data_IF_337158865991
#
_entry.id   IF_337158865991
#
_cell.length_a   1.000
_cell.length_b   1.000
_cell.length_c   1.000
_cell.angle_alpha   90.00
_cell.angle_beta   90.00
_cell.angle_gamma   90.00
#
_symmetry.space_group_name_H-M   'P 1'
#
loop_
_entity.id
_entity.type
_entity.pdbx_description
1 polymer ?
#
# COMPACT_ATOMS: atom_id res chain seq x y z
N UNK A 1 27.19 15.02 -11.33
CA UNK A 1 26.57 14.24 -10.81
C UNK A 1 27.48 12.96 -11.00
N UNK A 2 28.04 12.65 -9.66
CA UNK A 2 29.09 11.65 -9.59
C UNK A 2 28.81 9.92 -10.55
N UNK A 3 29.54 9.92 -11.51
CA UNK A 3 29.41 8.81 -12.28
C UNK A 3 30.25 7.51 -12.22
N UNK A 4 30.58 7.60 -10.92
CA UNK A 4 31.65 6.82 -10.08
C UNK A 4 31.18 6.06 -8.61
N UNK A 5 29.81 6.38 -8.40
CA UNK A 5 29.10 5.78 -6.85
C UNK A 5 28.68 4.84 -6.95
N UNK A 6 27.92 4.03 -7.80
CA UNK A 6 26.94 2.93 -7.69
C UNK A 6 27.04 2.20 -9.18
N UNK A 7 26.96 1.00 -8.48
CA UNK A 7 27.05 -0.37 -9.68
C UNK A 7 25.69 0.16 -10.12
N UNK A 8 25.93 0.20 -11.86
CA UNK A 8 24.64 -0.08 -12.78
C UNK A 8 23.23 -1.18 -12.65
N UNK A 9 23.48 -2.01 -11.80
CA UNK A 9 22.63 -2.85 -11.22
C UNK A 9 21.50 -2.58 -10.26
N UNK A 10 22.28 -1.74 -9.33
CA UNK A 10 21.73 -1.35 -8.04
C UNK A 10 21.15 0.05 -8.53
N UNK A 11 21.79 0.91 -9.36
CA UNK A 11 20.60 1.84 -10.10
C UNK A 11 19.53 1.65 -10.53
N UNK A 12 19.69 0.57 -11.60
CA UNK A 12 18.40 0.08 -12.29
C UNK A 12 17.28 -0.96 -11.29
N UNK A 13 17.75 -1.66 -10.15
CA UNK A 13 16.64 -2.03 -9.17
C UNK A 13 16.08 -0.91 -8.51
N UNK A 14 16.62 0.44 -7.62
CA UNK A 14 16.14 1.08 -7.23
C UNK A 14 15.50 2.18 -7.71
N UNK A 15 15.64 2.37 -9.58
CA UNK A 15 14.50 2.42 -10.36
C UNK A 15 13.49 1.86 -10.71
N UNK A 16 13.16 0.53 -11.11
CA UNK A 16 12.40 -0.37 -10.89
C UNK A 16 11.28 -0.29 -9.59
N UNK A 17 11.94 -0.15 -8.36
CA UNK A 17 11.00 -0.60 -7.24
C UNK A 17 10.44 1.31 -7.00
N UNK A 18 10.61 2.00 -7.70
CA UNK A 18 9.72 3.43 -7.83
C UNK A 18 8.21 2.73 -8.02
N UNK A 19 8.33 2.59 -9.06
CA UNK A 19 7.48 1.85 -9.39
C UNK A 19 5.93 1.32 -8.86
N UNK A 20 6.40 0.78 -7.46
CA UNK A 20 5.89 0.42 -5.97
C UNK A 20 5.52 1.33 -5.16
N UNK A 21 6.16 2.37 -5.40
CA UNK A 21 5.39 3.80 -4.91
C UNK A 21 4.55 4.66 -5.59
N UNK A 22 5.00 4.64 -6.67
CA UNK A 22 4.20 5.17 -7.82
C UNK A 22 2.60 4.65 -7.51
N UNK A 23 2.23 3.21 -7.49
CA UNK A 23 1.44 2.78 -7.41
C UNK A 23 0.55 2.71 -5.72
N UNK A 24 1.22 3.33 -4.80
CA UNK A 24 0.36 3.90 -3.38
C UNK A 24 0.23 4.90 -3.62
N UNK A 25 1.07 5.88 -4.32
CA UNK A 25 -0.15 7.52 -4.67
C UNK A 25 -1.02 7.73 -5.42
N UNK A 26 -1.46 6.31 -6.41
CA UNK A 26 -2.65 6.18 -7.43
C UNK A 26 -3.61 6.34 -6.42
N UNK A 27 -3.17 5.51 -5.24
CA UNK A 27 -4.46 5.04 -4.43
C UNK A 27 -4.79 6.76 -3.35
N UNK A 28 -4.01 7.24 -3.52
CA UNK A 28 -4.31 8.59 -2.72
C UNK A 28 -5.12 9.85 -3.81
N UNK A 29 -5.13 9.62 -5.05
CA UNK A 29 -5.45 10.14 -6.18
C UNK A 29 -6.88 9.42 -6.59
N UNK A 30 -7.59 8.02 -5.56
CA UNK A 30 -8.40 8.13 -6.39
C UNK A 30 -9.79 8.24 -5.91
N UNK A 31 -10.93 8.52 -6.97
CA UNK A 31 -11.95 8.75 -6.76
C UNK A 31 -12.49 8.40 -5.28
N UNK A 32 -12.36 6.83 -5.04
CA UNK A 32 -12.87 6.02 -4.32
C UNK A 32 -12.75 6.67 -2.70
N UNK A 33 -11.65 7.62 -2.45
CA UNK A 33 -11.65 8.61 -1.18
C UNK A 33 -12.74 9.82 -1.41
N UNK A 34 -13.17 9.71 -0.39
CA UNK A 34 -14.77 10.97 -0.35
C UNK A 34 -13.82 11.83 -0.13
N UNK A 35 -12.48 12.57 -1.23
CA UNK A 35 -12.08 13.72 -0.91
C UNK A 35 -13.11 15.05 -0.59
N UNK A 36 -14.55 14.69 -2.39
CA UNK A 36 -15.03 15.80 -1.71
C UNK A 36 -16.65 16.07 -0.58
N UNK A 37 -16.45 14.82 0.48
CA UNK A 37 -17.01 14.87 1.72
C UNK A 37 -15.96 15.50 2.49
N UNK A 38 -14.88 15.64 2.71
CA UNK A 38 -13.91 16.43 3.35
C UNK A 38 -14.04 17.81 2.84
N UNK A 39 -14.39 18.60 3.44
CA UNK A 39 -14.54 20.97 3.03
C UNK A 39 -12.91 21.19 2.78
N UNK A 40 -12.21 20.45 1.99
CA UNK A 40 -11.04 20.74 1.64
C UNK A 40 -10.77 21.82 0.84
N UNK A 41 -11.73 23.34 1.31
CA UNK A 41 -11.49 24.70 0.70
C UNK A 41 -10.18 25.36 1.17
N UNK A 42 -9.70 25.38 2.13
CA UNK A 42 -8.69 26.13 2.54
C UNK A 42 -7.20 25.40 2.17
N UNK A 43 -5.92 25.75 1.96
CA UNK A 43 -4.71 24.87 1.30
C UNK A 43 -4.34 24.21 3.11
N UNK A 44 -3.89 24.86 4.52
CA UNK A 44 -3.73 23.74 4.76
C UNK A 44 -4.51 22.54 5.39
N UNK A 45 -5.42 22.29 5.02
CA UNK A 45 -6.72 21.48 5.37
C UNK A 45 -5.97 20.21 4.35
N UNK A 46 -5.79 20.59 2.98
CA UNK A 46 -5.38 19.66 1.86
C UNK A 46 -4.04 19.14 2.60
N UNK A 47 -2.83 19.74 3.09
CA UNK A 47 -1.22 19.30 3.43
C UNK A 47 -1.60 18.30 4.88
N UNK A 48 -2.29 18.96 5.44
CA UNK A 48 -3.01 18.05 6.96
C UNK A 48 -3.42 16.89 6.50
N UNK A 49 -4.43 16.61 5.24
CA UNK A 49 -5.09 15.52 5.36
C UNK A 49 -4.00 14.36 4.22
N UNK A 50 -2.90 15.66 3.12
CA UNK A 50 -2.29 14.59 2.55
C UNK A 50 -1.19 13.93 3.56
N UNK A 51 -0.98 14.39 4.40
CA UNK A 51 -0.20 14.13 5.51
C UNK A 51 -0.77 12.63 6.06
N UNK A 52 -1.87 12.80 6.65
CA UNK A 52 -2.77 11.53 7.09
C UNK A 52 -2.81 10.49 6.58
N UNK A 53 -3.27 10.80 4.91
CA UNK A 53 -3.61 10.01 3.99
C UNK A 53 -2.43 9.18 3.82
N UNK A 54 -0.84 9.93 3.69
CA UNK A 54 0.68 9.23 3.62
C UNK A 54 1.15 8.28 4.68
N UNK A 55 0.69 8.98 5.50
CA UNK A 55 0.97 8.17 7.05
C UNK A 55 0.11 6.85 7.07
N UNK A 56 -1.26 7.10 6.29
CA UNK A 56 -1.69 5.71 6.01
C UNK A 56 -1.19 4.48 5.33
N UNK A 57 -0.59 5.34 3.93
CA UNK A 57 -0.36 4.39 3.24
C UNK A 57 0.91 3.77 4.03
N UNK A 58 2.24 4.35 4.87
CA UNK A 58 3.24 4.14 5.29
C UNK A 58 2.60 2.32 5.86
N UNK A 59 1.66 2.66 7.18
CA UNK A 59 1.17 1.55 7.61
C UNK A 59 0.66 0.44 7.09
N UNK A 60 0.06 0.65 5.80
CA UNK A 60 -0.55 -0.16 5.21
C UNK A 60 0.89 -1.30 4.20
N UNK A 61 1.79 -0.65 3.81
CA UNK A 61 2.86 -1.18 3.25
C UNK A 61 3.91 -1.93 4.18
N UNK A 62 3.88 -1.35 5.77
CA UNK A 62 4.35 -2.29 6.79
C UNK A 62 3.55 -3.81 6.94
N UNK A 63 1.88 -3.26 7.12
CA UNK A 63 1.51 -4.75 7.53
C UNK A 63 1.36 -5.52 6.05
N UNK A 64 1.45 -4.95 5.04
CA UNK A 64 1.65 -5.96 3.72
C UNK A 64 3.13 -6.46 3.97
N UNK A 65 3.94 -6.23 4.35
CA UNK A 65 5.51 -7.03 4.58
C UNK A 65 5.68 -7.42 5.64
N UNK A 66 4.61 -7.41 6.92
CA UNK A 66 4.65 -8.35 7.71
C UNK A 66 3.85 -9.59 7.33
N UNK A 67 2.88 -9.32 6.67
CA UNK A 67 1.39 -10.64 6.69
C UNK A 67 2.42 -11.45 5.41
N UNK A 68 3.45 -11.08 4.47
CA UNK A 68 3.79 -11.79 3.33
C UNK A 68 5.24 -12.62 3.71
N UNK A 69 5.51 -11.67 4.81
CA UNK A 69 6.85 -12.19 5.70
C UNK A 69 6.30 -13.62 6.91
N UNK A 70 5.79 -13.78 7.29
CA UNK A 70 4.97 -14.49 8.18
C UNK A 70 4.37 -15.33 7.15
N UNK A 71 3.67 -15.18 5.90
CA UNK A 71 3.13 -16.06 4.85
C UNK A 71 4.52 -17.44 3.89
N UNK A 72 5.14 -16.39 4.25
CA UNK A 72 6.67 -16.88 4.01
C UNK A 72 7.50 -17.82 4.86
N UNK A 73 7.35 -17.71 6.13
CA UNK A 73 7.85 -18.08 7.22
C UNK A 73 6.84 -19.41 7.60
N UNK A 74 6.06 -19.28 7.47
CA UNK A 74 4.60 -20.56 7.79
C UNK A 74 4.52 -21.36 6.32
N UNK A 75 5.06 -20.98 5.51
CA UNK A 75 4.48 -21.72 3.96
C UNK A 75 2.94 -21.86 3.56
N UNK A 76 2.83 -20.80 3.91
CA UNK A 76 0.82 -20.93 3.66
C UNK A 76 0.53 -19.97 2.75
N UNK A 77 -0.46 -19.88 2.22
CA UNK A 77 -1.12 -19.13 1.12
C UNK A 77 -2.57 -18.21 1.83
N UNK A 78 -2.62 -17.12 1.16
CA UNK A 78 -3.59 -16.63 1.13
C UNK A 78 -4.83 -16.66 -0.33
N UNK A 79 -5.47 -16.43 0.25
CA UNK A 79 -6.65 -16.56 -1.14
C UNK A 79 -7.08 -15.27 -1.76
N UNK A 80 -6.43 -14.72 -3.23
CA UNK A 80 -6.63 -13.44 -3.77
C UNK A 80 -8.11 -13.32 -4.18
N UNK A 81 -8.41 -11.95 -4.31
CA UNK A 81 -10.14 -11.70 -5.46
C UNK A 81 -10.33 -12.64 -6.41
N UNK A 82 -9.43 -13.78 -7.00
CA UNK A 82 -10.15 -14.44 -7.68
C UNK A 82 -10.08 -16.20 -7.28
N UNK A 83 -10.16 -16.19 -5.87
CA UNK A 83 -9.62 -17.07 -5.16
C UNK A 83 -8.59 -18.61 -5.10
N UNK A 84 -7.57 -17.42 -5.95
CA UNK A 84 -6.65 -18.59 -5.71
C UNK A 84 -5.25 -18.23 -4.92
N UNK A 85 -4.74 -19.06 -4.31
CA UNK A 85 -3.56 -18.90 -3.63
C UNK A 85 -2.64 -17.86 -3.53
N UNK A 86 -1.69 -17.21 -3.24
CA UNK A 86 -1.08 -15.94 -3.21
C UNK A 86 0.11 -15.73 -1.74
N UNK A 87 1.01 -16.10 -2.23
CA UNK A 87 1.98 -15.52 -0.77
C UNK A 87 2.01 -13.77 -0.85
N UNK A 88 1.54 -13.22 -1.91
CA UNK A 88 1.46 -11.78 -1.73
C UNK A 88 0.39 -11.22 -1.91
N UNK A 89 -0.52 -11.00 -0.95
CA UNK A 89 -1.47 -10.54 -0.63
C UNK A 89 -1.27 -8.67 -0.44
N UNK A 90 -2.10 -8.18 -0.28
CA UNK A 90 -2.58 -6.57 -0.80
C UNK A 90 -3.03 -6.67 0.34
N UNK A 91 -2.68 -5.29 1.73
CA UNK A 91 -3.25 -5.14 2.86
C UNK A 91 -4.92 -4.53 2.94
N UNK A 92 -5.06 -4.31 1.72
CA UNK A 92 -6.68 -3.93 1.49
C UNK A 92 -7.42 -4.66 1.06
N UNK A 93 -7.03 -5.67 0.59
CA UNK A 93 -7.79 -7.10 0.02
C UNK A 93 -7.84 -8.11 1.71
N UNK A 94 -6.76 -8.30 2.62
CA UNK A 94 -6.97 -8.71 3.44
C UNK A 94 -8.05 -8.06 4.64
N UNK A 95 -7.80 -6.91 4.90
CA UNK A 95 -8.76 -5.91 5.36
C UNK A 95 -10.28 -6.07 4.93
N UNK A 96 -10.68 -6.41 3.76
CA UNK A 96 -11.72 -6.39 2.90
C UNK A 96 -12.60 -7.68 3.09
N UNK A 97 -11.46 -8.72 3.25
CA UNK A 97 -12.33 -10.21 3.90
C UNK A 97 -12.56 -9.40 5.38
N UNK A 98 -11.75 -8.93 6.07
CA UNK A 98 -12.61 -8.78 7.55
C UNK A 98 -13.67 -7.87 7.75
N UNK A 99 -13.87 -7.15 6.78
CA UNK A 99 -15.21 -6.28 6.73
C UNK A 99 -16.72 -7.21 7.27
N UNK A 100 -16.59 -8.08 6.48
CA UNK A 100 -17.75 -9.49 6.60
C UNK A 100 -18.14 -10.08 7.95
N UNK A 101 -17.05 -9.82 9.44
CA UNK A 101 -16.58 -10.43 10.29
C UNK A 101 -17.91 -9.90 10.89
N UNK A 102 -19.05 -9.05 10.97
CA UNK A 102 -19.55 -8.12 11.26
C UNK A 102 -20.93 -8.76 12.07
N UNK A 103 -21.46 -9.95 12.09
CA UNK A 103 -21.93 -10.96 12.30
C UNK A 103 -22.09 -12.24 13.30
N UNK A 104 -20.87 -11.92 14.03
CA UNK A 104 -20.78 -13.18 14.95
C UNK A 104 -20.76 -12.89 16.13
N UNK A 105 -22.50 -12.13 16.58
CA UNK A 105 -22.93 -12.12 17.77
C UNK A 105 -23.75 -12.69 18.09
#
# INVERSE_FOLDING_TARGET
MDVTAFPAQELLKTYKAQQSVERGFRFLKSPDFLVSSFFLKKPERIEALLMVMTLCLLVYSALEYKIREKLRENGENFLNQLKKPTQKPTTRWVFFCFLGLHSLT
#
